data_IF_383219497184
#
_entry.id   IF_383219497184
#
_cell.length_a   1.000
_cell.length_b   1.000
_cell.length_c   1.000
_cell.angle_alpha   90.00
_cell.angle_beta   90.00
_cell.angle_gamma   90.00
#
_symmetry.space_group_name_H-M   'P 1'
#
loop_
_entity.id
_entity.type
_entity.pdbx_description
1 polymer ?
#
# COMPACT_ATOMS: atom_id res chain seq x y z
N UNK A 1 45.60 -40.61 -19.16
CA UNK A 1 45.42 -41.02 -17.28
C UNK A 1 44.46 -39.35 -17.22
N UNK A 2 44.05 -38.67 -17.84
CA UNK A 2 43.57 -37.78 -17.37
C UNK A 2 42.06 -37.54 -17.42
N UNK A 3 41.06 -39.08 -17.81
CA UNK A 3 39.55 -39.01 -17.58
C UNK A 3 39.10 -39.29 -16.28
N UNK A 4 40.06 -39.99 -15.04
CA UNK A 4 39.52 -40.29 -13.81
C UNK A 4 39.58 -39.01 -12.84
N UNK A 5 40.08 -38.35 -13.02
CA UNK A 5 40.40 -36.92 -11.99
C UNK A 5 38.64 -36.13 -12.28
N UNK A 6 37.86 -35.84 -12.94
CA UNK A 6 37.05 -35.32 -13.25
C UNK A 6 35.79 -36.21 -12.48
N UNK A 7 35.66 -37.22 -12.39
CA UNK A 7 34.47 -37.75 -12.17
C UNK A 7 33.87 -38.14 -10.81
N UNK A 8 35.56 -37.45 -9.62
CA UNK A 8 34.86 -37.89 -7.99
C UNK A 8 34.09 -36.25 -7.94
N UNK A 9 34.11 -34.88 -8.28
CA UNK A 9 33.75 -33.63 -7.66
C UNK A 9 32.30 -33.45 -8.57
N UNK A 10 32.29 -34.49 -9.75
CA UNK A 10 30.62 -34.40 -10.39
C UNK A 10 29.84 -35.36 -9.62
N UNK A 11 30.53 -36.22 -9.13
CA UNK A 11 29.42 -37.52 -7.72
C UNK A 11 29.12 -36.34 -6.74
N UNK A 12 29.89 -35.75 -6.08
CA UNK A 12 29.69 -34.97 -5.13
C UNK A 12 28.90 -33.76 -5.37
N UNK A 13 28.77 -33.25 -6.73
CA UNK A 13 27.77 -32.40 -6.38
C UNK A 13 26.71 -32.94 -7.07
N UNK A 14 26.29 -33.86 -7.41
CA UNK A 14 24.94 -34.63 -7.85
C UNK A 14 24.48 -35.12 -6.56
N UNK A 15 25.60 -35.65 -5.40
CA UNK A 15 24.52 -36.24 -3.96
C UNK A 15 24.09 -34.84 -3.78
N UNK A 16 24.57 -34.09 -3.41
CA UNK A 16 24.64 -32.18 -2.74
C UNK A 16 23.20 -31.81 -2.85
N UNK A 17 23.55 -31.66 -4.35
CA UNK A 17 21.65 -31.62 -5.33
C UNK A 17 20.99 -32.09 -5.04
N UNK A 18 20.99 -33.66 -4.73
CA UNK A 18 19.70 -34.56 -4.52
C UNK A 18 19.38 -34.34 -3.39
N UNK A 19 20.26 -34.25 -1.73
CA UNK A 19 20.14 -34.04 -0.93
C UNK A 19 19.33 -32.66 -0.53
N UNK A 20 19.50 -31.51 -1.21
CA UNK A 20 18.53 -30.66 -1.22
C UNK A 20 17.73 -30.50 -1.28
N UNK A 21 17.41 -30.92 -2.64
CA UNK A 21 15.83 -31.74 -3.37
C UNK A 21 15.16 -32.06 -1.84
N UNK A 22 15.50 -33.39 -1.68
CA UNK A 22 14.95 -34.48 -0.40
C UNK A 22 14.59 -33.46 0.92
N UNK A 23 15.57 -32.42 1.11
CA UNK A 23 14.95 -31.22 2.31
C UNK A 23 13.72 -30.57 1.83
N UNK A 24 13.95 -30.05 0.65
CA UNK A 24 12.71 -29.34 0.41
C UNK A 24 11.61 -30.17 0.40
N UNK A 25 11.80 -31.63 -0.24
CA UNK A 25 10.25 -31.93 -0.19
C UNK A 25 9.87 -32.64 1.34
N UNK A 26 10.91 -32.59 2.25
CA UNK A 26 10.56 -33.03 3.50
C UNK A 26 9.50 -32.12 3.99
N UNK A 27 10.15 -30.45 4.08
CA UNK A 27 10.00 -29.02 4.53
C UNK A 27 8.20 -28.71 3.50
N UNK A 28 8.15 -29.14 2.79
CA UNK A 28 6.87 -29.27 2.21
C UNK A 28 5.48 -30.22 3.09
N UNK A 29 6.13 -31.37 2.75
CA UNK A 29 5.64 -32.72 3.71
C UNK A 29 4.85 -32.23 5.29
N UNK A 30 5.87 -31.45 5.76
CA UNK A 30 5.64 -31.05 7.75
C UNK A 30 5.47 -30.04 7.72
N UNK A 31 4.84 -29.15 6.44
CA UNK A 31 3.95 -27.75 6.58
C UNK A 31 2.45 -28.52 6.06
N UNK A 32 2.33 -29.48 5.47
CA UNK A 32 0.96 -29.98 5.73
C UNK A 32 0.18 -30.53 6.60
N UNK A 33 1.05 -31.20 7.77
CA UNK A 33 0.90 -31.64 8.93
C UNK A 33 0.20 -30.88 9.75
N UNK A 34 1.05 -29.66 10.05
CA UNK A 34 1.06 -28.89 11.22
C UNK A 34 -0.25 -28.17 10.98
N UNK A 35 -1.12 -28.00 9.70
CA UNK A 35 -2.11 -26.82 9.58
C UNK A 35 -3.15 -27.63 9.14
N UNK A 36 -3.38 -28.86 9.66
CA UNK A 36 -4.32 -30.08 8.82
C UNK A 36 -5.24 -30.36 10.81
N UNK A 37 -4.96 -29.23 11.87
CA UNK A 37 -5.38 -29.63 12.99
C UNK A 37 -6.91 -29.38 12.54
N UNK A 38 -8.04 -30.12 12.73
CA UNK A 38 -9.32 -30.64 12.83
C UNK A 38 -10.03 -28.80 13.69
N UNK A 39 -10.65 -28.10 12.87
CA UNK A 39 -11.73 -27.76 13.79
C UNK A 39 -13.04 -27.99 13.70
N UNK A 40 -12.72 -28.29 15.25
CA UNK A 40 -13.46 -28.69 15.86
C UNK A 40 -14.77 -27.29 16.49
N UNK A 41 -15.91 -27.28 15.33
CA UNK A 41 -17.03 -25.90 15.52
C UNK A 41 -17.16 -26.39 17.09
N UNK A 42 -17.19 -25.94 17.84
CA UNK A 42 -18.00 -24.93 18.69
C UNK A 42 -18.93 -24.54 18.38
N UNK A 43 -20.01 -24.80 19.32
CA UNK A 43 -20.86 -23.78 19.37
C UNK A 43 -21.39 -22.24 19.27
N UNK A 44 -19.91 -21.79 19.64
CA UNK A 44 -19.92 -20.01 19.43
C UNK A 44 -19.77 -19.93 17.55
N UNK A 45 -19.53 -20.73 17.18
CA UNK A 45 -19.27 -20.01 15.72
C UNK A 45 -20.99 -19.82 15.43
N UNK A 46 -21.31 -20.77 15.47
CA UNK A 46 -22.87 -20.26 14.80
C UNK A 46 -23.39 -18.95 15.28
N UNK A 47 -23.18 -18.43 16.37
CA UNK A 47 -23.70 -17.37 16.93
C UNK A 47 -23.15 -15.68 16.45
N UNK A 48 -21.69 -16.16 15.99
CA UNK A 48 -21.05 -15.23 15.13
C UNK A 48 -21.37 -15.39 13.67
N UNK A 49 -22.06 -16.65 12.98
CA UNK A 49 -22.49 -16.15 11.54
C UNK A 49 -23.77 -15.44 11.45
N UNK A 50 -24.45 -15.69 12.37
CA UNK A 50 -25.88 -14.93 12.77
C UNK A 50 -25.73 -13.86 12.79
N UNK A 51 -24.62 -12.98 13.12
CA UNK A 51 -24.37 -11.55 13.06
C UNK A 51 -23.47 -10.63 12.44
N UNK A 52 -23.30 -11.33 11.06
CA UNK A 52 -22.92 -10.49 9.66
C UNK A 52 -23.77 -9.82 9.45
N UNK A 53 -24.52 -9.40 9.78
CA UNK A 53 -25.02 -8.14 8.44
C UNK A 53 -24.10 -7.63 7.93
N UNK A 54 -24.04 -7.76 6.89
CA UNK A 54 -22.69 -7.19 6.17
C UNK A 54 -23.09 -5.71 6.59
N UNK A 55 -22.22 -5.04 6.07
CA UNK A 55 -21.86 -3.21 6.84
C UNK A 55 -23.05 -3.11 5.43
N UNK A 56 -24.00 -2.51 5.58
CA UNK A 56 -24.81 -2.02 4.68
C UNK A 56 -23.84 -0.81 4.15
N UNK A 57 -23.33 -0.65 3.19
CA UNK A 57 -22.73 0.47 2.30
C UNK A 57 -23.40 1.69 2.92
N UNK A 58 -22.76 3.02 3.72
CA UNK A 58 -23.18 4.03 4.28
C UNK A 58 -24.28 4.64 3.21
N UNK A 59 -25.18 4.89 2.96
CA UNK A 59 -26.44 5.45 1.66
C UNK A 59 -25.40 6.43 1.24
N UNK A 60 -25.39 5.92 -0.35
CA UNK A 60 -24.78 7.20 -1.49
C UNK A 60 -24.74 8.73 -0.52
N UNK A 61 -24.24 9.13 0.51
CA UNK A 61 -24.34 10.09 0.66
C UNK A 61 -23.49 11.25 -0.53
N UNK A 62 -24.33 11.39 -1.22
CA UNK A 62 -24.51 12.29 -2.34
C UNK A 62 -23.72 13.70 -1.86
N UNK A 63 -22.53 13.25 -2.06
CA UNK A 63 -21.12 15.02 -1.52
C UNK A 63 -22.34 16.08 -2.06
N UNK A 64 -22.70 16.70 -0.94
CA UNK A 64 -23.72 17.93 -0.99
C UNK A 64 -22.76 18.95 -2.05
N UNK A 65 -23.82 19.25 -3.38
CA UNK A 65 -23.82 19.47 -4.39
C UNK A 65 -23.16 21.20 -4.38
N UNK A 66 -22.72 21.55 -3.36
CA UNK A 66 -22.14 23.10 -2.81
C UNK A 66 -20.88 22.71 -2.20
N UNK A 67 -20.35 21.29 -2.50
CA UNK A 67 -18.99 21.51 -2.09
C UNK A 67 -17.89 22.08 -2.43
N UNK A 68 -17.32 23.08 -1.63
CA UNK A 68 -16.28 23.84 -2.34
C UNK A 68 -14.98 23.12 -3.58
N UNK A 69 -14.96 23.77 -4.74
CA UNK A 69 -13.90 22.73 -5.39
C UNK A 69 -12.91 22.22 -5.10
N UNK A 70 -11.94 23.24 -4.04
CA UNK A 70 -10.76 22.43 -3.43
C UNK A 70 -11.51 21.18 -2.16
N UNK A 71 -12.39 21.45 -1.50
CA UNK A 71 -12.84 20.04 -0.79
C UNK A 71 -13.29 18.75 -1.75
N UNK A 72 -14.04 19.03 -2.96
CA UNK A 72 -13.91 18.12 -3.47
C UNK A 72 -12.73 17.22 -4.24
N UNK A 73 -11.87 18.02 -4.57
CA UNK A 73 -10.44 17.54 -5.14
C UNK A 73 -9.80 16.79 -4.17
N UNK A 74 -9.71 17.18 -2.64
CA UNK A 74 -8.93 16.44 -1.44
C UNK A 74 -9.43 15.31 -1.63
N UNK A 75 -11.09 14.78 -1.36
CA UNK A 75 -12.20 13.89 -1.51
C UNK A 75 -11.38 12.86 -2.35
N UNK A 76 -11.28 13.06 -4.06
CA UNK A 76 -11.01 12.41 -4.89
C UNK A 76 -8.82 12.18 -4.12
N UNK A 77 -8.38 12.77 -3.76
CA UNK A 77 -7.01 12.00 -3.15
C UNK A 77 -7.20 11.66 -1.88
N UNK A 78 -7.92 11.72 -1.33
CA UNK A 78 -8.62 10.38 -0.27
C UNK A 78 -8.96 9.20 -0.64
N UNK A 79 -9.52 9.40 -1.88
CA UNK A 79 -10.20 8.12 -2.68
C UNK A 79 -8.96 7.53 -3.34
N UNK A 80 -8.82 7.62 -3.84
CA UNK A 80 -6.72 7.09 -4.31
C UNK A 80 -6.09 6.14 -3.49
N UNK A 81 -5.78 7.18 -2.07
CA UNK A 81 -5.09 6.94 -0.87
C UNK A 81 -5.74 5.97 -0.30
N UNK A 82 -7.35 5.39 -0.15
CA UNK A 82 -8.28 4.33 -0.07
C UNK A 82 -7.58 3.13 -0.78
N UNK A 83 -7.59 3.49 -2.35
CA UNK A 83 -7.49 2.47 -3.01
C UNK A 83 -5.59 1.45 -2.91
N UNK A 84 -4.89 2.57 -2.50
CA UNK A 84 -3.50 2.22 -2.08
C UNK A 84 -3.60 1.25 -0.92
N UNK A 85 -3.93 1.46 0.16
CA UNK A 85 -4.29 0.67 1.52
C UNK A 85 -5.09 -0.62 1.03
N UNK A 86 -5.84 -0.69 0.32
CA UNK A 86 -6.82 -1.73 0.27
C UNK A 86 -5.44 -2.29 -0.87
N UNK A 87 -4.75 -1.94 -1.79
CA UNK A 87 -4.08 -2.86 -2.39
C UNK A 87 -2.70 -3.06 -1.22
N UNK A 88 -2.15 -2.36 -0.69
CA UNK A 88 -1.59 -3.08 0.74
C UNK A 88 -2.09 -4.08 1.41
N UNK A 89 -3.26 -4.20 1.94
CA UNK A 89 -3.81 -4.76 2.66
C UNK A 89 -4.35 -6.20 1.71
N UNK A 90 -4.73 -5.92 0.73
CA UNK A 90 -4.89 -7.22 -0.29
C UNK A 90 -3.49 -8.00 -0.98
N UNK A 91 -2.75 -7.24 -0.91
CA UNK A 91 -1.14 -7.37 -1.34
C UNK A 91 -1.12 -7.11 -2.75
N UNK A 92 -2.34 -6.60 -3.04
CA UNK A 92 -1.93 -6.19 -4.63
C UNK A 92 -1.61 -5.16 -5.21
N UNK A 93 -0.19 -4.93 -5.63
CA UNK A 93 0.99 -4.07 -5.73
C UNK A 93 0.25 -3.04 -7.18
N UNK A 94 -0.34 -3.79 -8.13
CA UNK A 94 -1.18 -3.05 -9.48
C UNK A 94 -1.92 -2.21 -8.66
N UNK A 95 -2.70 -2.07 -7.71
CA UNK A 95 -3.79 -1.74 -7.37
C UNK A 95 -3.35 -0.45 -6.65
N UNK A 96 -1.51 -0.50 -5.78
CA UNK A 96 -1.48 0.52 -5.24
C UNK A 96 -0.58 1.18 -6.38
N UNK A 97 0.03 0.98 -7.38
CA UNK A 97 0.69 1.50 -8.48
C UNK A 97 -0.63 2.38 -9.29
N UNK A 98 -1.86 2.07 -9.71
CA UNK A 98 -2.94 2.95 -9.91
C UNK A 98 -3.04 3.93 -9.19
N UNK A 99 -3.15 3.82 -7.81
CA UNK A 99 -3.45 4.61 -6.55
C UNK A 99 -2.50 5.86 -6.37
N UNK A 100 -1.47 5.21 -7.19
CA UNK A 100 0.08 6.43 -6.99
C UNK A 100 -0.38 7.61 -8.22
N UNK A 101 -0.77 6.62 -9.14
CA UNK A 101 -0.39 7.66 -11.00
C UNK A 101 -1.80 8.14 -10.66
N UNK A 102 -3.24 7.81 -10.15
CA UNK A 102 -4.31 9.13 -9.26
C UNK A 102 -3.82 10.09 -8.91
N UNK A 103 -2.88 9.72 -7.66
CA UNK A 103 -2.23 10.78 -6.56
C UNK A 103 -1.77 11.60 -7.35
N UNK A 104 -0.52 11.10 -8.20
CA UNK A 104 -0.01 12.40 -8.76
C UNK A 104 -0.29 12.91 -10.01
N UNK A 105 -1.15 12.62 -10.81
CA UNK A 105 -2.31 13.31 -11.76
C UNK A 105 -2.40 14.54 -11.26
N UNK A 106 -3.40 13.93 -10.35
CA UNK A 106 -4.28 15.17 -9.60
C UNK A 106 -2.74 16.14 -8.50
N UNK A 107 -2.00 15.83 -8.34
CA UNK A 107 -1.25 16.86 -7.85
C UNK A 107 -0.27 17.68 -8.68
N UNK A 108 -0.46 17.21 -10.27
CA UNK A 108 0.04 17.80 -11.20
C UNK A 108 -1.04 18.89 -11.46
N UNK A 109 -2.15 18.56 -11.88
CA UNK A 109 -3.46 19.45 -11.99
C UNK A 109 -3.61 20.52 -11.24
N UNK A 110 -2.97 20.29 -9.77
CA UNK A 110 -3.55 21.00 -8.40
C UNK A 110 -2.25 22.52 -8.56
N UNK A 111 -1.27 22.20 -9.52
CA UNK A 111 -0.18 23.05 -9.50
C UNK A 111 -0.49 24.14 -9.74
N UNK A 112 -1.53 24.48 -11.03
CA UNK A 112 -2.00 25.68 -11.63
C UNK A 112 -2.62 26.53 -10.79
N UNK A 113 -3.75 25.90 -9.83
CA UNK A 113 -4.07 26.16 -8.86
C UNK A 113 -3.95 27.07 -7.47
N UNK A 114 -2.29 26.81 -7.46
CA UNK A 114 -1.99 27.47 -6.14
C UNK A 114 -0.47 27.94 -6.38
N UNK A 115 -0.34 28.11 -7.84
CA UNK A 115 1.00 28.47 -8.45
C UNK A 115 1.56 30.00 -7.96
N UNK A 116 1.32 30.91 -7.14
CA UNK A 116 1.58 31.62 -6.34
C UNK A 116 1.89 31.75 -5.06
N UNK A 117 2.24 30.34 -4.62
CA UNK A 117 2.53 30.16 -2.71
C UNK A 117 3.62 29.67 -2.97
N UNK A 118 4.86 29.90 -2.49
CA UNK A 118 6.35 28.99 -2.36
C UNK A 118 6.42 27.75 -1.74
N UNK A 119 5.50 27.98 -0.80
CA UNK A 119 5.75 27.07 0.78
C UNK A 119 4.64 25.79 0.00
N UNK A 120 3.63 26.20 -0.45
CA UNK A 120 2.53 25.04 -0.78
C UNK A 120 3.24 24.50 -2.08
N UNK A 121 4.07 24.76 -2.92
CA UNK A 121 5.04 24.38 -4.16
C UNK A 121 5.83 23.23 -3.45
N UNK A 122 6.60 23.88 -2.19
CA UNK A 122 7.78 22.87 -1.87
C UNK A 122 6.59 21.49 -1.64
N UNK A 123 5.60 21.54 -0.54
CA UNK A 123 4.45 20.26 0.22
C UNK A 123 4.54 19.67 -0.88
N UNK A 124 3.59 20.39 -1.68
CA UNK A 124 3.23 19.74 -3.52
C UNK A 124 4.24 18.80 -3.96
N UNK A 125 5.84 19.14 -4.27
CA UNK A 125 6.52 18.42 -4.81
C UNK A 125 7.47 17.55 -4.02
N UNK A 126 7.23 17.46 -2.47
CA UNK A 126 7.84 16.88 -1.70
C UNK A 126 6.58 15.16 -1.56
N UNK A 127 5.50 15.56 -1.57
CA UNK A 127 4.41 14.74 -1.62
C UNK A 127 4.65 13.79 -2.83
N UNK A 128 5.02 14.92 -4.34
CA UNK A 128 4.87 14.17 -5.42
C UNK A 128 6.18 12.94 -5.28
N UNK A 129 7.38 13.59 -5.03
CA UNK A 129 8.46 12.89 -4.62
C UNK A 129 8.30 10.99 -3.75
N UNK A 130 7.42 11.31 -2.56
CA UNK A 130 7.23 10.26 -1.85
C UNK A 130 6.31 9.58 -2.16
N UNK A 131 5.07 10.14 -3.52
CA UNK A 131 4.24 8.84 -4.16
C UNK A 131 5.19 8.53 -5.29
N UNK A 132 6.39 9.10 -5.81
CA UNK A 132 7.03 8.22 -6.61
C UNK A 132 7.84 7.31 -6.21
N UNK A 133 8.24 7.62 -4.96
CA UNK A 133 9.12 6.13 -4.20
C UNK A 133 7.98 5.20 -3.80
N UNK A 134 6.82 5.29 -3.33
CA UNK A 134 5.57 4.41 -3.65
C UNK A 134 5.70 4.06 -4.56
N UNK A 135 5.45 4.65 -5.57
CA UNK A 135 5.15 3.58 -6.86
C UNK A 135 6.22 2.48 -7.22
N UNK A 136 7.81 3.27 -6.85
CA UNK A 136 8.33 2.56 -7.41
C UNK A 136 8.79 0.92 -6.60
N UNK A 137 8.67 1.25 -5.56
CA UNK A 137 8.69 -0.10 -4.29
C UNK A 137 7.39 -0.83 -4.53
N UNK A 138 6.38 -0.13 -4.88
CA UNK A 138 5.22 -1.41 -5.63
C UNK A 138 5.33 -2.39 -6.75
N UNK A 139 6.57 -1.56 -7.82
CA UNK A 139 6.96 -2.07 -8.75
C UNK A 139 7.43 -3.02 -8.81
N UNK A 140 8.27 -3.21 -7.61
CA UNK A 140 9.40 -4.09 -6.81
C UNK A 140 8.75 -5.67 -5.91
N UNK A 141 7.70 -5.21 -6.05
CA UNK A 141 6.50 -5.94 -5.49
C UNK A 141 7.09 -6.27 -3.98
N UNK A 142 8.07 -5.01 -3.45
CA UNK A 142 8.25 -5.41 -2.05
C UNK A 142 6.89 -4.73 -1.11
N UNK A 143 6.26 -6.17 -0.32
CA UNK A 143 5.39 -5.31 0.45
C UNK A 143 5.61 -4.43 1.34
N UNK A 144 7.18 -4.71 2.22
CA UNK A 144 7.58 -4.25 3.38
C UNK A 144 8.11 -2.88 2.78
N UNK A 145 8.60 -2.31 1.72
CA UNK A 145 9.37 -1.55 1.64
C UNK A 145 8.12 -0.42 0.42
N UNK A 146 6.69 -0.71 0.29
CA UNK A 146 5.96 -0.27 -0.02
C UNK A 146 5.10 0.60 1.00
N UNK A 147 4.98 -0.62 1.80
CA UNK A 147 4.21 0.19 3.52
C UNK A 147 5.25 1.15 3.94
N UNK A 148 6.37 1.13 4.11
CA UNK A 148 7.14 2.16 4.54
C UNK A 148 6.84 3.60 3.64
N UNK A 149 7.09 3.60 2.32
CA UNK A 149 6.78 4.31 1.81
C UNK A 149 5.49 5.36 1.52
N UNK A 150 4.41 4.27 1.92
CA UNK A 150 3.61 4.16 2.11
C UNK A 150 3.07 5.27 3.54
N UNK A 151 3.93 5.11 4.49
CA UNK A 151 3.86 6.04 5.72
C UNK A 151 4.47 7.18 5.12
N UNK A 152 5.58 7.25 4.88
CA UNK A 152 6.22 8.51 4.34
C UNK A 152 5.41 9.35 3.17
N UNK A 153 4.43 8.99 2.10
CA UNK A 153 3.24 9.86 2.15
C UNK A 153 2.13 10.24 2.71
N UNK A 154 1.87 9.54 3.56
CA UNK A 154 1.24 9.99 4.88
C UNK A 154 1.51 11.29 5.33
N UNK A 155 2.42 10.96 5.86
CA UNK A 155 3.24 12.68 6.82
C UNK A 155 3.65 13.63 6.10
N UNK A 156 3.50 13.30 4.59
CA UNK A 156 3.53 14.44 3.57
C UNK A 156 2.00 14.85 3.60
N UNK A 157 1.20 14.37 3.57
CA UNK A 157 -0.25 14.46 3.39
C UNK A 157 -0.69 15.78 4.53
N UNK A 158 -0.21 15.14 5.98
CA UNK A 158 -0.28 15.10 7.56
C UNK A 158 0.38 16.75 7.68
N UNK A 159 1.61 16.78 7.23
CA UNK A 159 2.39 17.95 6.96
C UNK A 159 1.99 19.14 6.41
N UNK A 160 1.36 19.15 5.37
CA UNK A 160 0.77 20.30 4.20
C UNK A 160 -0.47 20.52 4.82
N UNK A 161 -1.44 19.76 5.57
CA UNK A 161 -2.68 19.91 6.16
C UNK A 161 -2.20 20.52 7.24
N UNK A 162 -1.44 20.07 8.17
CA UNK A 162 -1.25 21.24 9.79
C UNK A 162 -0.62 22.93 9.17
N UNK A 163 -0.22 22.86 8.07
CA UNK A 163 0.12 24.26 7.62
C UNK A 163 -0.71 24.89 6.95
N UNK A 164 -1.65 24.34 6.39
CA UNK A 164 -2.96 24.89 5.54
C UNK A 164 -3.83 25.13 6.90
N UNK A 165 -4.24 24.31 8.12
CA UNK A 165 -4.54 24.69 9.50
C UNK A 165 -4.29 26.31 9.94
N UNK A 166 -2.65 25.88 10.15
CA UNK A 166 -1.96 27.21 11.33
C UNK A 166 -1.70 28.33 10.48
N UNK A 167 -1.25 28.26 9.08
CA UNK A 167 -1.12 29.51 8.43
C UNK A 167 -2.49 30.08 7.81
N UNK A 168 -3.10 29.58 6.75
CA UNK A 168 -4.24 29.63 5.72
C UNK A 168 -5.67 29.91 6.64
N UNK A 169 -5.93 29.03 6.98
CA UNK A 169 -7.23 29.69 8.30
C UNK A 169 -7.23 30.59 9.69
N UNK A 170 -6.12 30.67 10.06
CA UNK A 170 -5.27 31.48 11.02
C UNK A 170 -5.26 33.06 10.43
N UNK A 171 -5.09 32.83 9.39
CA UNK A 171 -4.71 34.10 8.99
C UNK A 171 -6.31 35.05 8.18
N UNK A 172 -7.07 33.88 7.77
CA UNK A 172 -8.46 34.64 7.44
C UNK A 172 -9.26 35.27 8.92
N UNK A 173 -8.77 34.75 9.98
CA UNK A 173 -9.71 35.22 11.18
C UNK A 173 -9.08 36.69 11.50
N UNK A 174 -7.81 37.22 11.03
CA UNK A 174 -7.12 38.71 11.27
C UNK A 174 -7.45 39.56 10.26
N UNK A 175 -8.13 39.27 9.21
CA UNK A 175 -8.80 40.18 8.51
C UNK A 175 -9.93 41.05 8.85
N UNK A 176 -10.14 42.41 9.58
CA UNK A 176 -11.45 42.99 9.85
C UNK A 176 -12.46 43.30 8.99
#
# INVERSE_FOLDING_TARGET
MLRKQLRLPLLGIIITLAAVVVLIALRDTLSTQLFGATRTTTPQDAAVAASQKQPQDPPDKKLPESADPQTSFMRLKLQASTSILEGLCTEDMQLVGTGCDQLLKMSLEERWRVSGDNVYRRYSTEFQAAVEELKQESAEEDLHGTSLAWINVTMKCLKCHEWVRTVVLAGQETQP
#
